data_IF_881032545362
#
_entry.id   IF_881032545362
#
_cell.length_a   1.000
_cell.length_b   1.000
_cell.length_c   1.000
_cell.angle_alpha   90.00
_cell.angle_beta   90.00
_cell.angle_gamma   90.00
#
_symmetry.space_group_name_H-M   'P 1'
#
loop_
_entity.id
_entity.type
_entity.pdbx_description
1 polymer ?
#
# COMPACT_ATOMS: atom_id res chain seq x y z
N UNK A 1 -24.84 12.92 5.76
CA UNK A 1 -23.44 13.33 5.92
C UNK A 1 -22.75 12.16 5.88
N UNK A 2 -22.61 12.16 4.19
CA UNK A 2 -20.66 11.29 3.73
C UNK A 2 -20.51 11.57 2.56
N UNK A 3 -20.28 12.94 1.62
CA UNK A 3 -19.63 12.62 0.34
C UNK A 3 -18.10 13.33 0.94
N UNK A 4 -17.42 11.87 0.70
CA UNK A 4 -16.13 12.12 0.22
C UNK A 4 -15.46 10.77 0.05
N UNK A 5 -15.68 10.11 -1.24
CA UNK A 5 -14.80 8.89 -1.48
C UNK A 5 -15.10 9.06 -2.83
N UNK A 6 -15.25 10.06 -3.79
CA UNK A 6 -14.96 9.67 -4.85
C UNK A 6 -13.68 9.10 -5.76
N UNK A 7 -13.77 7.99 -5.83
CA UNK A 7 -12.57 6.95 -6.53
C UNK A 7 -12.02 6.49 -5.54
N UNK A 8 -11.69 6.18 -4.02
CA UNK A 8 -10.66 6.33 -3.13
C UNK A 8 -10.70 5.09 -2.78
N UNK A 9 -10.16 3.53 -2.47
CA UNK A 9 -10.53 2.28 -1.93
C UNK A 9 -9.01 2.41 -0.96
N UNK A 10 -9.61 1.65 0.22
CA UNK A 10 -8.48 1.12 1.21
C UNK A 10 -7.55 0.09 0.10
N UNK A 11 -6.17 -0.08 0.35
CA UNK A 11 -5.53 -0.60 -0.29
C UNK A 11 -4.24 -0.98 0.77
N UNK A 12 -4.01 -2.81 0.71
CA UNK A 12 -3.41 -2.84 2.09
C UNK A 12 -1.77 -3.60 0.92
N UNK A 13 -0.90 -2.87 1.22
CA UNK A 13 0.68 -3.04 1.13
C UNK A 13 0.98 -3.88 1.39
N UNK A 14 1.19 -4.94 1.21
CA UNK A 14 1.92 -6.23 2.41
C UNK A 14 3.20 -6.58 1.57
N UNK A 15 4.50 -5.92 1.99
CA UNK A 15 5.96 -5.98 2.14
C UNK A 15 6.45 -6.52 2.91
N UNK A 16 7.92 -7.53 2.75
CA UNK A 16 8.53 -8.04 3.65
C UNK A 16 9.72 -7.06 4.24
N UNK A 17 9.57 -6.82 5.53
CA UNK A 17 10.99 -6.09 6.01
C UNK A 17 12.44 -6.50 5.70
N UNK A 18 13.60 -6.11 6.04
CA UNK A 18 14.66 -6.48 6.06
C UNK A 18 15.02 -7.71 7.15
N UNK A 19 14.09 -7.79 8.18
CA UNK A 19 14.37 -8.57 9.38
C UNK A 19 13.33 -10.13 9.05
N UNK A 20 12.53 -9.91 7.50
CA UNK A 20 12.25 -10.79 7.17
C UNK A 20 10.47 -10.84 7.43
N UNK A 21 10.31 -9.86 8.56
CA UNK A 21 9.27 -10.00 8.70
C UNK A 21 7.88 -9.30 7.78
N UNK A 22 6.60 -9.79 7.78
CA UNK A 22 5.86 -9.73 6.75
C UNK A 22 5.21 -8.33 7.43
N UNK A 23 5.10 -7.40 6.83
CA UNK A 23 4.47 -5.62 7.26
C UNK A 23 3.20 -5.60 6.57
N UNK A 24 2.60 -4.89 6.76
CA UNK A 24 0.88 -4.89 5.96
C UNK A 24 0.98 -3.69 6.53
N UNK A 25 0.82 -2.67 5.10
CA UNK A 25 0.32 -1.32 5.69
C UNK A 25 -0.86 -0.26 4.33
N UNK A 26 -1.85 -0.15 5.17
CA UNK A 26 -3.13 0.27 4.47
C UNK A 26 -2.82 2.09 3.86
N UNK A 27 -3.23 1.81 2.69
CA UNK A 27 -3.44 3.32 1.85
C UNK A 27 -4.44 3.51 1.29
N UNK A 28 -4.99 4.32 1.56
CA UNK A 28 -6.48 5.12 0.70
C UNK A 28 -5.55 5.69 -0.93
N UNK A 29 -5.94 4.73 -1.90
CA UNK A 29 -5.44 4.89 -3.28
C UNK A 29 -6.60 4.98 -4.05
N UNK A 30 -6.77 5.76 -5.08
CA UNK A 30 -7.44 5.39 -6.57
C UNK A 30 -7.11 4.50 -7.14
N UNK A 31 -5.96 3.38 -7.10
CA UNK A 31 -5.77 2.45 -7.91
C UNK A 31 -4.55 2.22 -7.30
N UNK A 32 -4.22 0.76 -7.32
CA UNK A 32 -2.86 0.35 -6.92
C UNK A 32 -1.43 0.71 -6.97
N UNK A 33 -1.64 1.47 -8.28
CA UNK A 33 -0.55 2.12 -8.45
C UNK A 33 0.05 3.30 -7.55
N UNK A 34 -1.21 3.92 -7.10
CA UNK A 34 -1.13 5.24 -6.33
C UNK A 34 -0.70 4.68 -4.62
N UNK A 35 -1.19 3.24 -4.96
CA UNK A 35 -1.25 2.59 -3.52
C UNK A 35 0.45 2.25 -3.15
N UNK A 36 1.03 1.75 -4.17
CA UNK A 36 2.42 1.85 -3.95
C UNK A 36 3.53 2.90 -4.01
N UNK A 37 3.32 3.95 -4.88
CA UNK A 37 3.79 5.10 -3.85
C UNK A 37 4.05 5.59 -2.70
N UNK A 38 2.70 5.48 -2.34
CA UNK A 38 2.40 5.77 -0.76
C UNK A 38 2.65 4.79 -0.39
N UNK A 39 3.02 3.82 -0.53
CA UNK A 39 4.29 2.42 0.14
C UNK A 39 5.25 2.98 0.17
N UNK A 40 5.79 3.16 -1.15
CA UNK A 40 7.30 3.67 -0.95
C UNK A 40 7.78 5.43 -0.58
N UNK A 41 6.90 6.03 -0.30
CA UNK A 41 6.75 7.12 0.34
C UNK A 41 7.38 7.08 1.89
N UNK A 42 5.88 6.39 2.29
CA UNK A 42 5.87 6.12 3.72
C UNK A 42 7.25 5.19 4.23
N UNK A 43 7.94 4.13 3.22
CA UNK A 43 8.87 3.20 3.86
C UNK A 43 9.50 3.25 2.65
N UNK A 44 10.64 4.02 3.32
CA UNK A 44 12.24 3.87 2.46
C UNK A 44 12.50 3.19 2.21
N UNK A 45 12.43 1.93 2.91
CA UNK A 45 12.89 0.20 2.71
C UNK A 45 12.45 -0.01 1.10
N UNK A 46 10.75 -0.06 1.36
CA UNK A 46 10.11 -0.55 -0.08
C UNK A 46 10.71 0.43 -1.62
N UNK A 47 10.91 1.61 -1.00
CA UNK A 47 11.34 2.55 -2.06
C UNK A 47 12.85 1.99 -2.25
N UNK A 48 13.89 1.72 -1.80
CA UNK A 48 15.27 0.62 -2.28
C UNK A 48 15.06 -0.96 -2.82
N UNK A 49 13.90 -1.45 -1.98
CA UNK A 49 14.26 -2.77 -2.46
C UNK A 49 12.84 -2.84 -3.14
N UNK A 50 12.13 -2.13 -4.00
CA UNK A 50 11.11 -2.54 -4.89
C UNK A 50 10.47 -3.48 -5.21
N UNK A 51 11.50 -4.50 -4.65
CA UNK A 51 11.00 -6.41 -4.86
C UNK A 51 10.38 -6.90 -3.74
N UNK A 52 10.55 -6.08 -2.42
CA UNK A 52 9.74 -6.58 -1.22
C UNK A 52 8.33 -6.67 -0.81
N UNK A 53 7.85 -5.75 -2.24
CA UNK A 53 6.43 -6.17 -1.62
C UNK A 53 5.96 -7.09 -2.65
N UNK A 54 4.85 -7.66 -1.87
CA UNK A 54 4.35 -9.11 -1.88
C UNK A 54 3.13 -9.11 -2.27
N UNK A 55 2.22 -8.01 -2.41
CA UNK A 55 1.21 -7.97 -2.66
C UNK A 55 0.34 -6.57 -2.20
N UNK A 56 -0.35 -6.22 -3.57
CA UNK A 56 -0.92 -5.27 -3.17
C UNK A 56 -2.77 -5.63 -3.20
N UNK A 57 -3.13 -5.51 -2.24
CA UNK A 57 -4.47 -6.29 -2.23
C UNK A 57 -5.93 -4.92 -2.15
N UNK A 58 -6.77 -4.69 -2.47
CA UNK A 58 -8.02 -4.01 -1.81
C UNK A 58 -8.73 -4.77 -1.34
N UNK A 59 -8.41 -3.87 -0.09
CA UNK A 59 -9.45 -4.00 0.76
C UNK A 59 -11.36 -3.43 0.71
N UNK A 60 -11.63 -3.80 -0.02
CA UNK A 60 -12.88 -3.56 -0.06
C UNK A 60 -13.39 -4.43 -1.10
N UNK A 61 -14.56 -5.46 -0.08
CA UNK A 61 -15.48 -6.73 -0.88
C UNK A 61 -16.38 -6.42 0.14
#
# INVERSE_FOLDING_TARGET
MASIAQGRAAYTVRHKSSNGEKLESCFYATDAFEARLLAMEFNAYIRQHPNCIDSILRTGA
#
